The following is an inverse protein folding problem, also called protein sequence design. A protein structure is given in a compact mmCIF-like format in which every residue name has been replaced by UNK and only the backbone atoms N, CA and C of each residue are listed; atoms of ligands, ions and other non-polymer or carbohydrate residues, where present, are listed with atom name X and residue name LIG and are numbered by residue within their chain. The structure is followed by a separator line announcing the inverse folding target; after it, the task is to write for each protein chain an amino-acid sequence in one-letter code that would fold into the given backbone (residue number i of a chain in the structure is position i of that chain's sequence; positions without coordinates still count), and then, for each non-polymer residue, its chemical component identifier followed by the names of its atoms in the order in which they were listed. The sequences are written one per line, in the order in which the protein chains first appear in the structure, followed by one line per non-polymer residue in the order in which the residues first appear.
data_IF_339357383788
#
_entry.id   IF_339357383788
#
_cell.length_a   1.000
_cell.length_b   1.000
_cell.length_c   1.000
_cell.angle_alpha   90.00
_cell.angle_beta   90.00
_cell.angle_gamma   90.00
#
_symmetry.space_group_name_H-M   'P 1'
#
loop_
_entity.id
_entity.type
_entity.pdbx_description
1 polymer ?
#
# COMPACT_ATOMS: atom_id res chain seq x y z
N UNK A 1 -30.18 -30.84 46.12
CA UNK A 1 -29.83 -29.88 44.68
C UNK A 1 -30.36 -30.85 43.70
N UNK A 2 -31.53 -30.74 43.19
CA UNK A 2 -32.10 -31.80 41.89
C UNK A 2 -31.35 -31.71 40.90
N UNK A 3 -31.55 -33.28 40.21
CA UNK A 3 -30.28 -34.01 39.51
C UNK A 3 -30.74 -33.01 38.00
N UNK A 4 -31.56 -32.49 38.25
CA UNK A 4 -31.84 -31.21 36.65
C UNK A 4 -31.14 -29.96 37.11
N UNK A 5 -30.84 -29.52 37.77
CA UNK A 5 -29.54 -28.34 37.43
C UNK A 5 -28.63 -28.85 37.33
N UNK A 6 -27.59 -30.16 37.40
CA UNK A 6 -26.68 -30.61 36.92
C UNK A 6 -26.34 -31.20 35.78
N UNK A 7 -27.91 -31.67 35.14
CA UNK A 7 -27.91 -31.79 33.65
C UNK A 7 -27.59 -30.84 32.93
N UNK A 8 -28.33 -29.33 33.16
CA UNK A 8 -28.38 -28.50 32.74
C UNK A 8 -26.76 -27.45 32.85
N UNK A 9 -25.77 -27.42 33.77
CA UNK A 9 -24.81 -27.14 34.02
C UNK A 9 -24.55 -27.77 32.75
N UNK A 10 -24.27 -29.16 32.70
CA UNK A 10 -23.00 -30.45 32.30
C UNK A 10 -23.57 -29.53 30.15
N UNK A 11 -24.89 -29.10 30.13
CA UNK A 11 -25.36 -29.17 28.67
C UNK A 11 -24.63 -27.66 28.47
N UNK A 12 -24.78 -26.57 29.09
CA UNK A 12 -24.36 -25.29 28.80
C UNK A 12 -22.57 -25.70 28.60
N UNK A 13 -21.83 -26.49 29.74
CA UNK A 13 -20.83 -26.53 29.20
C UNK A 13 -20.08 -27.48 28.00
N UNK A 14 -21.11 -28.17 27.59
CA UNK A 14 -20.64 -29.27 26.22
C UNK A 14 -21.02 -27.99 24.88
N UNK A 15 -21.35 -26.47 25.34
CA UNK A 15 -22.26 -25.74 23.88
C UNK A 15 -20.95 -24.70 24.11
N UNK A 16 -20.32 -24.33 24.97
CA UNK A 16 -19.38 -23.70 25.45
C UNK A 16 -17.74 -23.80 24.86
N UNK A 17 -17.96 -25.36 24.30
CA UNK A 17 -16.47 -26.23 24.00
C UNK A 17 -16.45 -25.79 22.39
N UNK A 18 -17.36 -25.10 21.38
CA UNK A 18 -16.91 -25.32 19.82
C UNK A 18 -16.50 -23.76 19.87
N UNK A 19 -16.17 -23.04 20.54
CA UNK A 19 -15.48 -22.29 19.71
C UNK A 19 -14.54 -22.47 18.65
N UNK A 20 -15.08 -22.18 17.05
CA UNK A 20 -13.93 -22.43 16.16
C UNK A 20 -12.42 -21.28 16.74
N UNK A 21 -11.18 -22.21 16.83
CA UNK A 21 -10.05 -21.37 16.99
C UNK A 21 -10.19 -20.14 15.79
N UNK A 22 -9.23 -19.60 15.93
CA UNK A 22 -9.58 -18.27 15.01
C UNK A 22 -8.28 -19.03 13.92
N UNK A 23 -8.53 -19.48 12.67
CA UNK A 23 -8.20 -19.53 11.56
C UNK A 23 -6.95 -18.53 10.96
N UNK A 24 -5.73 -18.64 12.11
CA UNK A 24 -4.82 -18.10 11.39
C UNK A 24 -4.09 -17.72 10.08
N UNK A 25 -4.90 -17.29 8.84
CA UNK A 25 -4.63 -17.65 7.40
C UNK A 25 -3.00 -17.75 7.61
N UNK A 26 -2.32 -18.62 7.11
CA UNK A 26 -1.21 -18.97 7.11
C UNK A 26 -0.15 -17.84 6.71
N UNK A 27 0.66 -17.03 7.20
CA UNK A 27 1.41 -16.01 7.52
C UNK A 27 2.46 -16.41 6.08
N UNK A 28 1.90 -14.54 4.87
CA UNK A 28 2.45 -14.98 3.37
C UNK A 28 4.34 -15.22 3.81
N UNK A 29 4.86 -16.35 3.35
CA UNK A 29 6.43 -16.19 3.38
C UNK A 29 6.91 -15.04 3.02
N UNK A 30 8.09 -14.53 4.00
CA UNK A 30 8.97 -13.99 4.09
C UNK A 30 9.24 -13.92 2.35
N UNK A 31 9.83 -12.39 1.47
CA UNK A 31 10.05 -12.19 0.63
C UNK A 31 11.54 -11.53 0.90
N UNK A 32 12.94 -12.33 -0.05
CA UNK A 32 14.15 -11.69 0.22
C UNK A 32 14.92 -11.51 -1.01
N UNK A 33 15.43 -10.01 -1.27
CA UNK A 33 15.82 -9.52 -2.28
C UNK A 33 17.99 -10.04 -2.23
N UNK A 34 18.42 -10.37 -2.68
CA UNK A 34 19.80 -10.87 -2.09
C UNK A 34 20.78 -10.19 -3.32
N UNK A 35 22.03 -10.10 -2.98
CA UNK A 35 23.18 -10.06 -3.81
C UNK A 35 23.25 -8.93 -4.65
N UNK A 36 22.39 -8.01 -4.81
CA UNK A 36 22.21 -6.87 -5.53
C UNK A 36 23.33 -5.60 -4.81
N UNK A 37 23.21 -4.41 -5.77
CA UNK A 37 23.93 -3.47 -5.08
C UNK A 37 22.81 -2.33 -4.04
N UNK A 38 22.45 -2.47 -3.04
CA UNK A 38 21.62 -2.03 -2.68
C UNK A 38 21.80 -0.34 -2.06
N UNK A 39 20.93 0.44 -2.99
CA UNK A 39 20.65 1.70 -2.46
C UNK A 39 19.84 2.14 -1.34
N UNK A 40 20.04 2.79 -0.31
CA UNK A 40 18.83 2.82 1.33
C UNK A 40 18.24 4.00 1.06
N UNK A 41 18.60 5.07 0.25
CA UNK A 41 18.29 6.54 -0.25
C UNK A 41 19.11 7.00 0.43
N UNK A 42 20.08 6.74 1.40
CA UNK A 42 21.63 7.08 1.62
C UNK A 42 22.74 7.19 1.23
N UNK A 43 23.08 5.80 1.05
CA UNK A 43 24.28 5.35 0.48
C UNK A 43 24.11 3.90 -0.39
N UNK A 44 25.19 3.98 -0.80
CA UNK A 44 24.86 2.51 -1.84
C UNK A 44 25.96 1.26 -1.20
N UNK A 45 25.39 0.03 -0.82
CA UNK A 45 25.94 -1.09 -0.41
C UNK A 45 26.08 -2.12 -1.14
N UNK A 46 27.31 -2.60 -1.50
CA UNK A 46 27.25 -3.26 -2.84
C UNK A 46 26.72 -4.57 -2.47
N UNK A 47 26.78 -5.77 -1.26
CA UNK A 47 26.39 -6.57 -1.08
C UNK A 47 25.27 -6.70 -0.16
N UNK A 48 24.05 -6.21 -0.86
CA UNK A 48 22.96 -6.05 -0.13
C UNK A 48 21.87 -7.10 -0.13
N UNK A 49 21.07 -6.81 0.98
CA UNK A 49 19.85 -8.07 1.11
C UNK A 49 19.15 -7.03 2.10
N UNK A 50 17.34 -7.31 1.20
CA UNK A 50 16.44 -6.74 1.60
C UNK A 50 15.33 -8.03 2.04
N UNK A 51 14.31 -8.01 3.01
CA UNK A 51 13.98 -8.85 3.91
C UNK A 51 12.59 -8.30 3.96
N UNK A 52 11.47 -8.45 3.25
CA UNK A 52 9.67 -7.99 3.71
C UNK A 52 8.91 -9.33 3.81
N UNK A 53 7.92 -8.94 5.00
CA UNK A 53 7.07 -9.99 5.46
C UNK A 53 5.73 -8.96 5.24
N UNK A 54 4.50 -9.53 5.32
CA UNK A 54 3.27 -8.68 5.06
C UNK A 54 3.34 -7.32 4.65
N UNK A 55 4.47 -7.06 3.81
CA UNK A 55 4.04 -6.24 2.59
C UNK A 55 5.25 -4.89 3.71
N UNK A 56 5.42 -5.29 4.29
CA UNK A 56 6.72 -4.04 5.21
C UNK A 56 8.02 -4.67 5.15
N UNK A 57 9.20 -3.76 4.90
CA UNK A 57 10.52 -4.12 4.76
C UNK A 57 10.63 -4.50 6.48
N UNK A 58 11.51 -5.90 6.74
CA UNK A 58 11.97 -6.28 8.29
C UNK A 58 13.40 -6.78 8.85
N UNK A 59 13.93 -6.47 7.21
CA UNK A 59 15.65 -5.84 7.45
C UNK A 59 15.91 -5.25 6.36
N UNK A 60 17.03 -4.46 6.22
CA UNK A 60 17.45 -3.91 4.69
C UNK A 60 19.06 -3.85 5.39
N UNK A 61 19.67 -3.97 4.58
CA UNK A 61 21.28 -4.25 4.33
C UNK A 61 22.51 -4.24 4.12
N UNK A 62 23.93 -5.37 4.51
CA UNK A 62 24.91 -5.85 4.14
C UNK A 62 24.63 -7.35 3.94
N UNK A 63 24.56 -8.22 3.03
CA UNK A 63 24.17 -9.59 3.27
C UNK A 63 24.87 -10.15 4.65
N UNK A 64 26.03 -9.80 5.20
CA UNK A 64 26.55 -10.31 6.43
C UNK A 64 25.41 -9.93 7.80
N UNK A 65 24.66 -9.01 7.62
CA UNK A 65 24.10 -8.75 8.93
C UNK A 65 22.66 -8.69 8.45
N UNK A 66 22.38 -9.09 7.94
CA UNK A 66 20.56 -9.69 7.38
C UNK A 66 20.77 -11.33 7.14
N UNK A 67 19.86 -11.26 8.69
CA UNK A 67 18.91 -12.87 8.64
C UNK A 67 18.11 -12.99 7.34
N UNK A 68 17.86 -14.17 6.56
CA UNK A 68 17.11 -14.45 5.75
C UNK A 68 16.07 -15.42 6.73
N UNK A 69 14.64 -15.36 6.88
CA UNK A 69 13.65 -16.27 7.70
C UNK A 69 13.50 -17.63 6.37
N UNK A 70 13.69 -18.82 7.55
CA UNK A 70 13.73 -20.05 6.86
C UNK A 70 12.15 -19.94 6.07
N UNK A 71 11.80 -20.68 4.62
CA UNK A 71 10.70 -20.23 4.20
C UNK A 71 10.78 -19.17 3.14
N UNK A 72 11.54 -18.23 3.38
CA UNK A 72 11.67 -17.16 2.32
C UNK A 72 11.70 -17.39 0.67
N UNK A 73 10.93 -16.80 0.40
CA UNK A 73 11.07 -16.37 -1.64
C UNK A 73 12.18 -15.69 -1.59
N UNK A 74 12.89 -16.13 -2.51
CA UNK A 74 14.22 -15.80 -3.07
C UNK A 74 14.42 -15.07 -4.22
N UNK A 75 14.79 -13.42 -4.58
CA UNK A 75 15.07 -12.59 -5.79
C UNK A 75 17.01 -12.71 -5.46
N UNK A 76 17.08 -13.35 -6.52
CA UNK A 76 18.78 -12.90 -6.41
C UNK A 76 18.82 -11.89 -7.39
N UNK A 77 19.66 -10.92 -7.45
CA UNK A 77 19.67 -8.99 -8.00
C UNK A 77 21.09 -9.05 -8.23
N UNK A 78 21.56 -10.16 -8.37
CA UNK A 78 23.41 -10.56 -9.14
C UNK A 78 23.33 -9.92 -9.84
N UNK A 79 24.30 -8.64 -9.73
CA UNK A 79 24.68 -7.77 -11.21
C UNK A 79 23.38 -6.57 -11.20
N UNK A 80 22.48 -6.06 -10.60
CA UNK A 80 21.74 -5.66 -10.23
C UNK A 80 21.80 -4.12 -9.26
N UNK A 81 21.15 -3.36 -9.46
CA UNK A 81 20.61 -2.31 -8.53
C UNK A 81 19.26 -2.23 -7.80
N UNK A 82 18.87 -2.20 -6.14
CA UNK A 82 18.17 -2.97 -5.40
C UNK A 82 17.69 -0.86 -5.41
N UNK A 83 16.75 -0.86 -5.46
CA UNK A 83 16.27 0.49 -5.56
C UNK A 83 14.64 0.55 -4.29
N UNK A 84 14.96 1.35 -3.19
CA UNK A 84 13.15 1.68 -3.28
C UNK A 84 12.27 2.01 -4.07
N UNK A 85 11.22 1.59 -3.94
CA UNK A 85 10.27 2.53 -5.50
C UNK A 85 10.51 3.66 -5.32
N UNK A 86 9.95 4.19 -6.85
CA UNK A 86 10.30 5.52 -6.99
C UNK A 86 9.37 5.97 -6.34
N UNK A 87 9.17 7.66 -6.22
CA UNK A 87 7.79 8.59 -5.58
C UNK A 87 8.08 9.80 -7.10
N UNK A 88 7.11 9.89 -7.21
CA UNK A 88 7.03 10.78 -8.28
C UNK A 88 5.75 12.11 -7.16
N UNK A 89 6.20 13.05 -7.26
CA UNK A 89 5.73 14.24 -6.26
C UNK A 89 4.52 15.18 -7.39
N UNK A 90 4.78 15.02 -8.51
CA UNK A 90 3.67 15.82 -9.28
C UNK A 90 3.49 14.88 -10.53
N UNK A 91 2.44 14.60 -10.39
CA UNK A 91 1.58 14.14 -11.63
C UNK A 91 0.39 14.78 -11.79
N UNK A 92 -0.42 14.37 -12.74
CA UNK A 92 -2.02 14.48 -12.92
C UNK A 92 -2.44 13.49 -13.60
N UNK A 93 -4.20 13.51 -13.51
CA UNK A 93 -5.13 12.47 -13.93
C UNK A 93 -4.84 11.03 -13.01
N UNK A 94 -4.03 10.94 -12.26
CA UNK A 94 -3.78 10.05 -11.12
C UNK A 94 -4.66 9.55 -10.62
N UNK A 95 -6.14 10.01 -10.23
CA UNK A 95 -7.18 9.75 -9.96
C UNK A 95 -7.44 8.49 -10.82
N UNK A 96 -7.62 8.36 -12.12
CA UNK A 96 -7.96 6.83 -12.62
C UNK A 96 -7.09 5.58 -12.29
N UNK A 97 -7.31 4.82 -12.38
CA UNK A 97 -6.29 3.65 -11.67
C UNK A 97 -5.56 2.95 -13.00
N UNK A 98 -6.08 2.96 -14.05
CA UNK A 98 -5.60 2.53 -15.70
C UNK A 98 -3.77 3.13 -15.81
N UNK A 99 -4.41 5.00 -15.20
CA UNK A 99 -3.46 5.69 -15.59
C UNK A 99 -2.61 5.00 -14.57
N UNK A 100 -2.34 4.81 -13.32
CA UNK A 100 -1.71 4.58 -11.96
C UNK A 100 -1.05 3.38 -12.07
N UNK A 101 -1.84 2.29 -12.83
CA UNK A 101 -1.05 0.97 -13.30
C UNK A 101 0.39 0.92 -13.90
N UNK A 102 0.42 2.33 -15.32
CA UNK A 102 0.99 2.63 -16.31
C UNK A 102 2.39 2.97 -15.17
N UNK A 103 2.19 4.04 -14.01
CA UNK A 103 2.89 4.46 -13.14
C UNK A 103 3.77 3.29 -12.66
N UNK A 104 3.14 2.14 -12.10
CA UNK A 104 3.69 1.00 -11.15
C UNK A 104 4.23 0.45 -12.16
N UNK A 105 3.95 -0.03 -13.78
CA UNK A 105 4.58 -0.45 -14.58
C UNK A 105 5.96 0.23 -14.72
N UNK A 106 6.27 1.30 -14.77
CA UNK A 106 7.31 2.13 -14.74
C UNK A 106 7.75 2.14 -13.23
N UNK A 107 7.67 1.71 -12.12
CA UNK A 107 8.60 1.57 -10.83
C UNK A 107 8.44 2.59 -10.06
N UNK A 108 7.30 3.36 -10.91
CA UNK A 108 6.55 3.86 -9.28
C UNK A 108 5.49 3.54 -8.31
N UNK A 109 5.86 3.76 -7.30
CA UNK A 109 5.14 2.72 -5.97
C UNK A 109 4.30 3.91 -6.04
N UNK A 110 4.84 5.22 -5.70
CA UNK A 110 4.01 6.57 -5.04
C UNK A 110 3.75 7.53 -5.91
N UNK A 111 2.45 8.46 -5.81
CA UNK A 111 2.38 9.31 -6.78
C UNK A 111 2.02 10.66 -6.04
N UNK A 112 1.91 11.89 -6.52
CA UNK A 112 1.03 12.69 -5.74
C UNK A 112 0.49 13.99 -6.47
N UNK A 113 -0.70 13.45 -7.21
CA UNK A 113 -1.68 14.19 -8.07
C UNK A 113 -2.02 15.51 -7.40
N UNK A 114 -1.43 16.59 -8.61
CA UNK A 114 -1.35 17.99 -7.80
C UNK A 114 -2.52 19.15 -8.97
N UNK A 115 -3.54 18.22 -8.94
CA UNK A 115 -5.05 18.51 -9.72
C UNK A 115 -6.12 18.05 -10.34
N UNK A 116 -5.68 16.50 -9.52
CA UNK A 116 -7.04 15.85 -9.51
C UNK A 116 -8.55 16.49 -9.20
N UNK A 117 -9.24 16.82 -10.35
CA UNK A 117 -11.35 17.24 -9.84
C UNK A 117 -11.89 16.20 -9.33
N UNK A 118 -12.55 17.36 -8.67
CA UNK A 118 -13.42 16.58 -7.53
C UNK A 118 -14.46 15.14 -7.53
N UNK A 119 -15.01 15.71 -9.21
CA UNK A 119 -16.04 14.36 -9.80
C UNK A 119 -15.16 13.23 -9.59
N UNK A 120 -14.00 13.39 -10.53
CA UNK A 120 -12.62 12.25 -10.36
C UNK A 120 -12.14 11.65 -9.28
N UNK A 121 -11.97 12.55 -7.91
CA UNK A 121 -11.61 11.81 -6.61
C UNK A 121 -12.72 11.08 -6.45
N UNK A 122 -14.27 11.62 -6.29
CA UNK A 122 -15.42 11.07 -5.76
C UNK A 122 -15.61 9.84 -6.68
N UNK A 123 -14.89 9.76 -7.99
CA UNK A 123 -15.42 8.68 -8.92
C UNK A 123 -14.45 7.07 -8.17
N UNK A 124 -13.25 7.55 -7.77
CA UNK A 124 -12.06 6.72 -7.67
C UNK A 124 -11.51 6.67 -6.33
N UNK A 125 -12.18 7.31 -5.68
CA UNK A 125 -11.94 7.63 -3.90
C UNK A 125 -11.26 6.09 -3.35
N UNK A 126 -12.64 5.19 -3.64
CA UNK A 126 -12.37 3.68 -3.23
C UNK A 126 -11.28 2.26 -3.64
N UNK A 127 -10.73 3.33 -4.62
CA UNK A 127 -9.73 1.85 -5.48
C UNK A 127 -8.81 2.06 -5.26
N UNK A 128 -8.41 3.29 -3.96
CA UNK A 128 -7.11 3.65 -3.05
C UNK A 128 -7.39 2.45 -2.26
N UNK A 129 -8.45 1.77 -1.85
CA UNK A 129 -8.52 0.48 -1.06
C UNK A 129 -8.51 -1.09 -1.83
N UNK A 130 -8.52 -0.73 -2.74
CA UNK A 130 -9.07 -2.51 -3.50
C UNK A 130 -7.76 -2.61 -3.14
N UNK A 131 -7.48 -3.97 -3.71
CA UNK A 131 -6.06 -4.45 -3.63
C UNK A 131 -5.57 -4.91 -5.25
N UNK A 132 -5.66 -3.82 -5.99
CA UNK A 132 -5.42 -3.91 -7.40
C UNK A 132 -3.66 -3.33 -7.25
N UNK A 133 -3.15 -3.89 -8.36
CA UNK A 133 -1.79 -3.53 -8.34
C UNK A 133 -1.89 -2.77 -9.20
N UNK A 134 -1.88 -0.98 -8.19
CA UNK A 134 -1.49 -0.02 -8.95
C UNK A 134 -0.33 1.23 -7.75
N UNK A 135 -0.16 2.06 -8.09
CA UNK A 135 0.72 3.04 -7.39
C UNK A 135 -0.03 3.48 -6.02
N UNK A 136 0.37 3.57 -5.15
CA UNK A 136 -0.47 4.57 -4.23
C UNK A 136 -0.30 6.12 -4.73
N UNK A 137 -1.68 6.58 -4.25
CA UNK A 137 -1.41 8.18 -5.05
C UNK A 137 -2.18 8.94 -3.43
N UNK A 138 -1.79 10.16 -3.74
CA UNK A 138 -1.82 11.43 -2.72
C UNK A 138 -2.84 12.18 -3.60
N UNK A 139 -3.38 12.77 -3.09
CA UNK A 139 -4.30 13.74 -3.75
C UNK A 139 -4.51 15.20 -3.26
N UNK A 140 -3.74 16.32 -4.52
CA UNK A 140 -4.12 18.22 -3.88
C UNK A 140 -5.63 18.79 -3.93
N UNK A 141 -6.54 17.42 -4.85
CA UNK A 141 -7.69 18.00 -4.90
C UNK A 141 -7.45 18.82 -6.54
N UNK A 142 -8.83 19.51 -6.57
CA UNK A 142 -8.94 20.39 -7.91
C UNK A 142 -7.86 21.72 -7.42
N UNK A 143 -7.94 22.50 -8.41
CA UNK A 143 -7.04 23.62 -8.61
C UNK A 143 -7.74 24.75 -8.14
N UNK A 144 -7.69 25.60 -6.90
CA UNK A 144 -7.99 26.92 -6.19
C UNK A 144 -7.43 27.94 -7.56
N UNK A 145 -8.60 28.59 -8.32
CA UNK A 145 -8.43 29.45 -9.17
C UNK A 145 -9.60 30.46 -9.15
N UNK A 146 -9.31 32.12 -9.63
CA UNK A 146 -10.24 32.53 -9.98
C UNK A 146 -10.96 32.79 -10.58
N UNK A 147 -12.60 32.65 -10.91
CA UNK A 147 -13.33 32.73 -12.22
C UNK A 147 -12.64 32.85 -13.30
N UNK A 148 -12.45 32.28 -14.13
CA UNK A 148 -11.95 31.97 -15.16
C UNK A 148 -10.73 31.98 -15.70
N UNK A 149 -9.90 31.93 -14.47
CA UNK A 149 -8.48 31.56 -14.08
C UNK A 149 -8.07 30.46 -14.79
N UNK A 150 -6.67 30.36 -15.12
CA UNK A 150 -6.08 29.38 -15.49
C UNK A 150 -5.23 28.42 -14.77
N UNK A 151 -4.81 26.99 -14.50
CA UNK A 151 -5.32 25.92 -14.64
C UNK A 151 -7.14 26.38 -14.11
N UNK A 152 -8.15 26.61 -15.07
CA UNK A 152 -9.50 25.99 -14.63
C UNK A 152 -9.57 24.88 -14.26
N UNK A 153 -10.59 24.18 -13.20
CA UNK A 153 -10.91 22.82 -13.87
C UNK A 153 -11.88 22.94 -15.03
N UNK A 154 -11.45 22.18 -15.76
CA UNK A 154 -12.59 21.94 -16.96
C UNK A 154 -14.18 21.41 -16.83
N UNK A 155 -14.09 20.39 -16.00
CA UNK A 155 -15.10 20.21 -15.13
C UNK A 155 -15.48 21.11 -14.23
N UNK A 156 -16.98 21.06 -14.51
CA UNK A 156 -17.54 22.10 -13.81
C UNK A 156 -17.74 22.05 -12.37
N UNK A 157 -16.91 21.23 -11.56
CA UNK A 157 -16.73 20.72 -10.12
C UNK A 157 -16.03 21.50 -8.92
N UNK A 158 -15.21 22.69 -9.84
CA UNK A 158 -14.57 24.07 -9.20
C UNK A 158 -14.97 24.56 -8.94
N UNK A 159 -15.86 25.27 -9.48
CA UNK A 159 -16.97 26.38 -9.25
C UNK A 159 -16.80 27.20 -8.00
N UNK A 160 -15.85 26.62 -6.81
CA UNK A 160 -15.46 27.66 -5.51
C UNK A 160 -15.51 29.07 -5.66
N UNK A 161 -16.12 29.65 -6.49
CA UNK A 161 -16.33 31.14 -6.35
C UNK A 161 -16.34 31.54 -5.32
N UNK A 162 -14.95 31.99 -4.84
CA UNK A 162 -14.93 33.32 -4.11
C UNK A 162 -15.14 34.55 -4.64
N UNK A 163 -16.24 35.08 -3.97
CA UNK A 163 -17.49 36.23 -4.59
C UNK A 163 -16.23 37.67 -4.05
N UNK A 164 -16.00 38.27 -4.50
CA UNK A 164 -15.76 39.38 -4.34
C UNK A 164 -16.75 40.27 -3.91
N UNK A 165 -16.57 40.63 -2.63
CA UNK A 165 -17.88 41.24 -2.02
C UNK A 165 -17.97 42.67 -2.55
#
# INVERSE_FOLDING_TARGET
MSNWTKYLLLTVLLLSACAPAPINAPASPALAVINGALWDGSRMIPQGTVVLHDGQIEAAGPAVEVTIPGGATIIDAKGSTILPGLIDDHVHNAAEPEIRGEFLKAGVTTICDAGAGALQLRQYQDEQVGGALISRAFFAGPFLSPPEGYPADTDASAHLGVGTP
#
